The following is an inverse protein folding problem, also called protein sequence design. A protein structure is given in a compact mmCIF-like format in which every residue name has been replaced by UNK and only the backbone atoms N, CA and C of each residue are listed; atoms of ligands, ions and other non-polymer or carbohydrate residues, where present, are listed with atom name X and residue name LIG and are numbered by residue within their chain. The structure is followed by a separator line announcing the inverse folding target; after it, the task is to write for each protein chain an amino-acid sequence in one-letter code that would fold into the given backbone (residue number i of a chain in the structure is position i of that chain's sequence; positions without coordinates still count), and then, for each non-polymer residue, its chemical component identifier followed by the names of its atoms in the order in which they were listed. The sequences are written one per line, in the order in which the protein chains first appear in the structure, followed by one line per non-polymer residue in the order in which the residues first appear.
data_IF_572650192633
#
_entry.id   IF_572650192633
#
_cell.length_a   1.000
_cell.length_b   1.000
_cell.length_c   1.000
_cell.angle_alpha   90.00
_cell.angle_beta   90.00
_cell.angle_gamma   90.00
#
_symmetry.space_group_name_H-M   'P 1'
#
loop_
_entity.id
_entity.type
_entity.pdbx_description
1 polymer ?
#
# COMPACT_ATOMS: atom_id res chain seq x y z
N UNK A 1 5.72 24.31 14.95
CA UNK A 1 5.56 23.10 16.45
C UNK A 1 4.32 22.24 15.70
N UNK A 2 3.23 23.23 15.27
CA UNK A 2 1.92 22.41 14.66
C UNK A 2 2.16 21.22 13.66
N UNK A 3 2.99 21.33 12.55
CA UNK A 3 3.41 20.20 11.71
C UNK A 3 3.17 18.89 12.38
N UNK A 4 4.82 19.18 13.15
CA UNK A 4 5.13 18.37 13.89
C UNK A 4 4.06 17.25 14.90
N UNK A 5 3.23 18.07 15.36
CA UNK A 5 2.20 17.49 16.26
C UNK A 5 1.22 17.08 15.33
N UNK A 6 1.08 17.38 14.15
CA UNK A 6 0.02 16.54 13.26
C UNK A 6 0.74 15.31 13.09
N UNK A 7 2.08 15.30 12.66
CA UNK A 7 3.12 14.01 11.69
C UNK A 7 3.00 12.95 13.06
N UNK A 8 3.04 13.39 13.94
CA UNK A 8 3.31 12.59 15.48
C UNK A 8 1.88 11.62 15.69
N UNK A 9 0.87 12.41 15.26
CA UNK A 9 -0.46 11.63 15.99
C UNK A 9 -1.47 11.40 14.38
N UNK A 10 -0.90 11.52 13.33
CA UNK A 10 -1.45 11.21 11.85
C UNK A 10 -1.77 10.06 11.84
N UNK A 11 -0.39 9.05 12.39
CA UNK A 11 -0.14 7.49 12.34
C UNK A 11 -1.28 6.67 13.39
N UNK A 12 -1.90 7.38 14.07
CA UNK A 12 -2.78 6.74 15.05
C UNK A 12 -3.82 7.03 14.29
N UNK A 13 -4.19 7.86 13.78
CA UNK A 13 -5.59 8.70 12.75
C UNK A 13 -5.62 7.38 11.98
N UNK A 14 -4.73 7.35 10.91
CA UNK A 14 -4.72 6.45 9.88
C UNK A 14 -4.67 4.73 10.17
N UNK A 15 -4.72 4.60 11.39
CA UNK A 15 -4.13 3.27 11.53
C UNK A 15 -5.75 2.65 11.93
N UNK A 16 -6.32 3.91 12.78
CA UNK A 16 -8.01 3.69 13.42
C UNK A 16 -9.05 3.51 11.86
N UNK A 17 -8.35 4.41 10.87
CA UNK A 17 -9.67 4.56 9.59
C UNK A 17 -9.51 3.77 9.08
N UNK A 18 -8.16 2.75 8.70
CA UNK A 18 -7.40 1.65 8.09
C UNK A 18 -8.58 0.05 8.59
N UNK A 19 -8.63 0.02 9.86
CA UNK A 19 -8.93 -0.71 10.45
C UNK A 19 -10.78 -0.68 10.91
N UNK A 20 -10.98 -0.05 10.48
CA UNK A 20 -13.00 0.48 11.05
C UNK A 20 -12.91 0.40 9.04
N UNK A 21 -12.26 0.59 8.04
CA UNK A 21 -12.62 0.00 6.65
C UNK A 21 -12.63 -1.24 6.18
N UNK A 22 -11.41 -2.05 6.69
CA UNK A 22 -11.18 -2.99 6.83
C UNK A 22 -12.30 -4.49 7.16
N UNK A 23 -12.77 -3.73 9.00
CA UNK A 23 -13.78 -4.74 9.04
C UNK A 23 -15.28 -4.22 9.01
N UNK A 24 -15.43 -3.38 8.28
CA UNK A 24 -16.94 -2.90 7.83
C UNK A 24 -16.49 -3.59 6.23
N UNK A 25 -15.77 -3.76 5.41
CA UNK A 25 -15.67 -4.86 4.51
C UNK A 25 -15.66 -6.16 4.59
N UNK A 26 -15.02 -6.52 5.74
CA UNK A 26 -14.72 -8.37 6.49
C UNK A 26 -16.77 -8.65 6.68
N UNK A 27 -17.37 -7.69 7.32
CA UNK A 27 -18.98 -7.70 7.70
C UNK A 27 -19.49 -7.40 6.59
N UNK A 28 -19.46 -6.71 5.77
CA UNK A 28 -19.87 -6.68 4.21
C UNK A 28 -19.99 -7.98 3.39
N UNK A 29 -19.19 -8.46 3.31
CA UNK A 29 -18.42 -9.89 2.10
C UNK A 29 -19.22 -11.13 3.09
N UNK A 30 -19.18 -10.73 4.36
CA UNK A 30 -19.34 -12.18 5.35
C UNK A 30 -21.26 -12.32 5.36
N UNK A 31 -21.91 -11.10 5.02
CA UNK A 31 -23.19 -11.06 4.71
C UNK A 31 -23.99 -11.23 3.48
N UNK A 32 -23.49 -10.76 2.66
CA UNK A 32 -23.69 -10.48 1.02
C UNK A 32 -22.86 -11.41 0.25
N UNK A 33 -23.42 -12.21 -0.73
CA UNK A 33 -21.97 -12.87 -1.55
C UNK A 33 -21.86 -11.72 -2.69
N UNK A 34 -23.29 -11.33 -3.30
CA UNK A 34 -23.11 -9.92 -4.22
C UNK A 34 -22.05 -9.15 -4.17
N UNK A 35 -22.25 -8.54 -2.55
CA UNK A 35 -21.14 -7.69 -2.15
C UNK A 35 -19.54 -8.16 -2.25
N UNK A 36 -18.98 -9.49 -2.05
CA UNK A 36 -17.88 -9.92 -2.46
C UNK A 36 -17.47 -9.80 -4.22
N UNK A 37 -18.43 -10.21 -4.56
CA UNK A 37 -18.09 -9.70 -6.21
C UNK A 37 -17.91 -7.94 -6.58
N UNK A 38 -18.45 -7.24 -5.90
CA UNK A 38 -18.45 -5.90 -5.69
C UNK A 38 -17.19 -4.99 -5.48
N UNK A 39 -17.12 -5.86 -4.45
CA UNK A 39 -15.31 -5.15 -3.27
C UNK A 39 -14.51 -5.59 -4.07
N UNK A 40 -14.01 -7.08 -4.54
CA UNK A 40 -13.22 -7.60 -5.41
C UNK A 40 -13.08 -6.67 -6.94
N UNK A 41 -14.15 -6.22 -7.48
CA UNK A 41 -13.92 -5.46 -8.52
C UNK A 41 -13.43 -3.86 -7.82
N UNK A 42 -13.80 -3.15 -7.07
CA UNK A 42 -13.22 -1.90 -6.86
C UNK A 42 -11.33 -2.19 -6.42
N UNK A 43 -11.25 -3.39 -5.43
CA UNK A 43 -9.71 -3.28 -5.28
C UNK A 43 -9.42 -3.93 -7.06
N UNK A 44 -9.70 -4.35 -7.56
CA UNK A 44 -8.94 -5.01 -8.85
C UNK A 44 -8.69 -3.19 -9.50
N UNK A 45 -9.96 -2.43 -9.42
CA UNK A 45 -9.57 -0.58 -9.85
C UNK A 45 -8.83 -0.23 -9.13
N UNK A 46 -8.73 -0.52 -8.10
CA UNK A 46 -7.82 0.16 -6.87
C UNK A 46 -6.24 -0.25 -7.30
N UNK A 47 -6.36 -1.15 -7.41
CA UNK A 47 -4.55 -2.00 -7.81
C UNK A 47 -4.47 -1.24 -9.11
N UNK A 48 -5.43 -0.74 -10.13
CA UNK A 48 -4.82 -0.42 -11.12
C UNK A 48 -4.28 0.77 -10.80
N UNK A 49 -4.65 1.86 -9.96
CA UNK A 49 -4.50 3.28 -10.09
C UNK A 49 -3.33 2.78 -9.33
N UNK A 50 -3.06 2.30 -8.16
CA UNK A 50 -1.70 1.92 -7.60
C UNK A 50 -0.32 1.50 -8.48
N UNK A 51 -0.49 0.78 -9.53
CA UNK A 51 0.07 0.32 -10.36
C UNK A 51 0.76 1.91 -11.73
N UNK A 52 -0.71 2.98 -11.62
CA UNK A 52 -0.05 3.88 -12.45
C UNK A 52 0.77 4.81 -11.68
N UNK A 53 0.75 4.88 -10.15
CA UNK A 53 1.10 5.55 -9.46
C UNK A 53 2.57 5.16 -9.12
N UNK A 54 2.60 3.86 -8.76
CA UNK A 54 4.07 3.25 -8.86
C UNK A 54 5.41 3.41 -9.90
N UNK A 55 4.54 3.38 -11.25
CA UNK A 55 4.94 3.11 -12.23
C UNK A 55 5.76 5.31 -12.72
N UNK A 56 4.97 5.74 -11.96
CA UNK A 56 5.45 7.42 -11.75
C UNK A 56 6.90 7.22 -11.39
N UNK A 57 8.03 7.73 -12.03
CA UNK A 57 9.40 7.66 -11.44
C UNK A 57 9.52 8.94 -10.51
N UNK A 58 8.57 10.10 -10.44
CA UNK A 58 8.43 11.12 -9.93
C UNK A 58 8.50 10.48 -8.67
N UNK A 59 7.49 9.90 -7.97
CA UNK A 59 7.17 9.98 -6.70
C UNK A 59 8.34 9.05 -6.34
N UNK A 60 9.08 7.53 -6.54
CA UNK A 60 10.20 6.77 -6.20
C UNK A 60 11.11 7.56 -6.28
N UNK A 61 11.49 8.48 -7.13
CA UNK A 61 12.66 9.80 -6.96
C UNK A 61 13.06 10.58 -6.12
N UNK A 62 11.69 11.03 -5.30
CA UNK A 62 11.25 12.09 -4.59
C UNK A 62 11.35 11.26 -3.34
N UNK A 63 10.96 9.91 -3.14
CA UNK A 63 10.92 9.25 -1.50
C UNK A 63 12.25 8.95 -1.69
N UNK A 64 13.00 8.29 -2.91
CA UNK A 64 14.49 8.42 -2.57
C UNK A 64 15.39 8.85 -2.10
N UNK A 65 15.19 10.47 -2.30
CA UNK A 65 16.00 11.93 -1.60
C UNK A 65 15.42 11.76 -0.58
N UNK A 66 13.98 11.77 -0.07
CA UNK A 66 13.70 11.85 1.58
C UNK A 66 14.17 10.41 2.36
N UNK A 67 14.43 9.45 1.85
CA UNK A 67 15.13 8.42 2.47
C UNK A 67 16.71 8.25 2.30
N UNK A 68 16.91 8.88 1.77
CA UNK A 68 18.32 8.67 1.46
C UNK A 68 18.80 9.87 2.33
N UNK A 69 17.92 11.26 2.81
CA UNK A 69 18.43 12.50 3.25
C UNK A 69 19.07 13.56 2.27
N UNK A 70 19.14 12.92 1.19
CA UNK A 70 19.76 13.84 -0.07
C UNK A 70 19.95 13.58 -1.22
N UNK A 71 20.58 14.41 -2.44
CA UNK A 71 20.38 13.33 -3.76
C UNK A 71 21.05 11.97 -3.80
N UNK A 72 22.56 12.65 -3.16
CA UNK A 72 23.83 11.29 -3.36
C UNK A 72 23.19 10.57 -2.52
N UNK A 73 22.75 10.79 -1.67
CA UNK A 73 21.85 9.47 -0.92
C UNK A 73 20.52 8.36 -1.61
N UNK A 74 19.81 9.15 -2.44
CA UNK A 74 18.84 8.35 -3.00
C UNK A 74 19.69 7.28 -4.73
N UNK A 75 20.67 7.11 -4.73
CA UNK A 75 21.24 6.69 -5.37
C UNK A 75 21.43 4.68 -4.97
N UNK A 76 21.73 4.65 -3.73
CA UNK A 76 22.06 3.68 -2.77
C UNK A 76 21.04 3.53 -1.82
N UNK A 77 20.90 3.74 -0.46
CA UNK A 77 20.26 3.35 0.55
C UNK A 77 18.89 4.22 0.78
N UNK A 78 19.00 5.40 -0.18
CA UNK A 78 17.44 5.87 -0.53
C UNK A 78 16.39 4.75 -1.02
N UNK A 79 17.20 4.39 -2.12
CA UNK A 79 16.34 3.78 -3.05
C UNK A 79 16.09 2.08 -2.70
N UNK A 80 17.08 1.88 -1.97
CA UNK A 80 16.85 0.36 -1.15
C UNK A 80 15.65 0.23 -0.13
N UNK A 81 15.84 1.70 0.77
CA UNK A 81 14.58 1.98 1.68
C UNK A 81 12.98 1.92 1.15
N UNK A 82 13.39 2.40 -0.29
CA UNK A 82 12.12 2.93 -1.46
C UNK A 82 11.69 1.15 -1.99
N UNK A 83 12.71 0.24 -1.39
CA UNK A 83 12.15 -0.75 -2.41
C UNK A 83 11.69 -1.80 -1.66
N UNK A 84 12.38 -1.62 -0.13
CA UNK A 84 12.04 -2.34 1.08
C UNK A 84 10.53 -2.01 1.51
N UNK A 85 10.12 -0.67 1.57
CA UNK A 85 8.84 0.09 1.89
C UNK A 85 7.87 -0.63 0.55
N UNK A 86 7.96 -0.80 -0.80
CA UNK A 86 7.17 -1.51 -1.67
C UNK A 86 6.86 -2.72 -1.29
N UNK A 87 7.66 -3.89 -0.87
CA UNK A 87 7.64 -5.31 -0.72
C UNK A 87 7.13 -5.09 0.47
N UNK A 88 7.24 -4.38 1.73
CA UNK A 88 6.04 -4.25 2.59
C UNK A 88 4.81 -3.84 2.47
N UNK A 89 4.89 -3.08 1.54
CA UNK A 89 3.53 -2.70 1.25
C UNK A 89 2.31 -3.74 0.50
N UNK A 90 3.17 -4.35 -0.53
CA UNK A 90 2.62 -5.26 -1.27
C UNK A 90 1.90 -6.46 -0.58
N UNK A 91 2.80 -7.05 0.34
CA UNK A 91 3.04 -8.25 1.42
C UNK A 91 1.66 -7.93 2.22
N UNK A 92 1.27 -6.71 2.38
CA UNK A 92 0.56 -6.24 3.70
C UNK A 92 -0.69 -6.10 2.74
N UNK A 93 -0.61 -5.15 1.45
CA UNK A 93 -2.24 -5.42 0.73
C UNK A 93 -2.41 -6.62 0.21
N UNK A 94 -2.03 -7.96 -0.06
CA UNK A 94 -2.45 -9.12 -0.27
C UNK A 94 -2.39 -10.02 1.15
N UNK A 95 -2.17 -9.25 2.08
CA UNK A 95 -2.45 -9.87 3.50
C UNK A 95 -3.82 -10.13 3.61
N UNK A 96 -4.15 -8.67 3.73
CA UNK A 96 -5.76 -7.89 3.76
C UNK A 96 -6.45 -8.62 2.79
N UNK A 97 -6.40 -8.65 1.66
CA UNK A 97 -6.67 -9.01 0.51
C UNK A 97 -7.10 -10.80 0.59
N UNK A 98 -6.28 -11.33 1.60
CA UNK A 98 -6.28 -12.72 1.43
C UNK A 98 -7.57 -12.56 2.97
N UNK A 99 -7.42 -11.93 4.18
CA UNK A 99 -7.93 -11.79 5.24
C UNK A 99 -9.57 -11.41 5.05
N UNK A 100 -9.99 -10.03 3.87
CA UNK A 100 -10.95 -10.18 3.29
C UNK A 100 -11.53 -11.00 2.36
N UNK A 101 -11.06 -12.21 2.40
CA UNK A 101 -11.53 -13.59 1.54
C UNK A 101 -11.44 -13.12 0.03
N UNK A 102 -11.12 -12.18 -1.10
CA UNK A 102 -10.55 -11.77 -2.04
C UNK A 102 -9.20 -11.75 -2.30
N UNK A 103 -8.74 -12.89 -2.67
CA UNK A 103 -7.03 -13.00 -2.83
C UNK A 103 -7.05 -12.45 -4.48
N UNK A 104 -5.88 -11.91 -4.12
CA UNK A 104 -5.13 -11.58 -4.72
C UNK A 104 -4.13 -11.34 -5.42
N UNK A 105 -3.39 -11.36 -6.60
CA UNK A 105 -2.30 -12.00 -7.02
C UNK A 105 -1.39 -9.91 -7.31
N UNK A 106 0.19 -10.46 -7.29
CA UNK A 106 0.87 -9.50 -7.43
C UNK A 106 0.81 -8.86 -8.88
N UNK A 107 0.65 -7.56 -9.76
CA UNK A 107 0.03 -7.25 -10.16
C UNK A 107 1.54 -7.25 -11.22
N UNK A 108 1.66 -7.76 -12.58
CA UNK A 108 2.89 -8.15 -13.52
C UNK A 108 4.07 -6.94 -13.33
N UNK A 109 3.37 -5.75 -12.98
CA UNK A 109 4.88 -4.04 -13.18
C UNK A 109 5.24 -4.67 -12.08
N UNK A 110 4.69 -5.04 -10.76
CA UNK A 110 5.18 -4.95 -9.22
C UNK A 110 5.81 -6.29 -9.16
N UNK A 111 5.97 -6.88 -9.58
CA UNK A 111 6.35 -8.08 -9.55
C UNK A 111 7.82 -8.81 -9.02
N UNK A 112 9.09 -7.86 -9.33
CA UNK A 112 10.06 -7.47 -8.36
C UNK A 112 10.10 -6.94 -7.09
N UNK A 113 8.68 -6.89 -6.62
CA UNK A 113 8.27 -6.30 -5.18
C UNK A 113 7.83 -7.73 -4.45
N UNK A 114 7.21 -8.55 -5.20
CA UNK A 114 6.34 -9.80 -4.81
C UNK A 114 7.50 -10.34 -3.09
N UNK A 115 6.52 -10.93 -2.14
CA UNK A 115 6.95 -11.28 -0.72
C UNK A 115 7.57 -12.36 -1.64
N UNK A 116 9.09 -12.18 -0.84
CA UNK A 116 9.94 -13.33 -0.68
C UNK A 116 9.59 -14.64 -0.06
N UNK A 117 9.48 -15.92 -0.45
CA UNK A 117 9.05 -17.18 0.53
C UNK A 117 9.82 -17.03 1.59
#
# INVERSE_FOLDING_TARGET
EAESFIYRNVLQDKARLLTYGLDHLKFAIAHNEDQKQIIATLLAIGDGLFIRDFNDPVLREALAIIFGGSIDGARGAGMDVYHDMMRAYISTHLEYCQWLDVPRRVPEPLEQYAPQE
#
